data_IF_379210778430
#
_entry.id   IF_379210778430
#
_cell.length_a   1.000
_cell.length_b   1.000
_cell.length_c   1.000
_cell.angle_alpha   90.00
_cell.angle_beta   90.00
_cell.angle_gamma   90.00
#
_symmetry.space_group_name_H-M   'P 1'
#
loop_
_entity.id
_entity.type
_entity.pdbx_description
1 polymer ?
#
# COMPACT_ATOMS: atom_id res chain seq x y z
N UNK A 1 -36.58 25.36 -47.15
CA UNK A 1 -35.37 25.36 -46.12
C UNK A 1 -34.98 24.32 -45.42
N UNK A 2 -36.15 23.78 -44.97
CA UNK A 2 -35.89 23.02 -43.57
C UNK A 2 -35.37 21.40 -43.70
N UNK A 3 -34.82 21.35 -44.73
CA UNK A 3 -33.86 19.40 -45.16
C UNK A 3 -32.44 19.73 -45.36
N UNK A 4 -32.11 21.03 -45.52
CA UNK A 4 -30.15 21.33 -45.05
C UNK A 4 -29.77 21.00 -43.78
N UNK A 5 -30.55 21.81 -42.85
CA UNK A 5 -30.90 21.67 -41.54
C UNK A 5 -30.38 20.54 -40.58
N UNK A 6 -31.22 19.39 -41.44
CA UNK A 6 -31.20 18.13 -40.51
C UNK A 6 -30.17 17.21 -41.02
N UNK A 7 -29.53 17.68 -42.56
CA UNK A 7 -28.20 16.81 -43.11
C UNK A 7 -27.07 17.51 -42.74
N UNK A 8 -26.47 18.51 -41.83
CA UNK A 8 -25.73 19.56 -40.85
C UNK A 8 -25.34 18.45 -39.50
N UNK A 9 -26.86 18.45 -39.09
CA UNK A 9 -26.94 17.96 -37.84
C UNK A 9 -26.28 16.61 -37.72
N UNK A 10 -27.12 15.80 -38.89
CA UNK A 10 -26.50 14.33 -38.37
C UNK A 10 -25.24 14.38 -39.23
N UNK A 11 -24.92 14.79 -39.71
CA UNK A 11 -23.14 15.02 -40.14
C UNK A 11 -22.39 15.37 -38.96
N UNK A 12 -22.91 16.46 -38.45
CA UNK A 12 -21.94 16.79 -36.90
C UNK A 12 -22.18 15.68 -35.70
N UNK A 13 -23.11 14.77 -35.74
CA UNK A 13 -23.47 14.03 -34.43
C UNK A 13 -22.73 12.60 -35.22
N UNK A 14 -22.49 12.46 -36.24
CA UNK A 14 -21.10 11.04 -36.61
C UNK A 14 -20.29 11.65 -36.61
N UNK A 15 -19.51 13.19 -36.93
CA UNK A 15 -18.38 13.46 -36.94
C UNK A 15 -17.63 13.47 -35.31
N UNK A 16 -18.62 14.00 -34.72
CA UNK A 16 -18.77 13.84 -33.09
C UNK A 16 -18.33 12.56 -31.97
N UNK A 17 -19.21 11.34 -32.72
CA UNK A 17 -19.23 9.68 -31.98
C UNK A 17 -18.07 9.27 -32.95
N UNK A 18 -16.90 9.58 -34.29
CA UNK A 18 -15.50 9.56 -34.78
C UNK A 18 -14.45 9.57 -33.56
N UNK A 19 -14.84 10.81 -32.92
CA UNK A 19 -13.97 11.30 -32.35
C UNK A 19 -13.53 10.71 -30.60
N UNK A 20 -14.42 10.08 -30.21
CA UNK A 20 -14.70 9.67 -29.01
C UNK A 20 -14.26 7.92 -29.09
N UNK A 21 -13.97 7.58 -30.67
CA UNK A 21 -13.23 6.07 -30.78
C UNK A 21 -11.41 5.87 -30.87
N UNK A 22 -11.17 7.38 -30.68
CA UNK A 22 -9.85 7.10 -30.81
C UNK A 22 -8.60 7.05 -29.58
N UNK A 23 -9.10 6.89 -28.11
CA UNK A 23 -9.00 6.31 -27.56
C UNK A 23 -8.32 5.36 -26.95
N UNK A 24 -7.98 4.19 -28.04
CA UNK A 24 -6.98 3.36 -28.23
C UNK A 24 -5.71 3.61 -27.12
N UNK A 25 -5.74 3.23 -26.09
CA UNK A 25 -4.48 3.58 -25.24
C UNK A 25 -4.06 2.08 -25.92
N UNK A 26 -2.77 2.52 -27.16
CA UNK A 26 -1.93 1.09 -27.22
C UNK A 26 -0.85 1.00 -26.11
N UNK A 27 -1.69 -0.15 -25.42
CA UNK A 27 -0.40 -0.50 -24.08
C UNK A 27 0.69 -0.83 -24.83
N UNK A 28 1.90 -0.36 -24.78
CA UNK A 28 3.19 -0.47 -25.20
C UNK A 28 3.48 -1.88 -25.01
N UNK A 29 3.37 -2.97 -25.05
CA UNK A 29 4.20 -4.12 -24.63
C UNK A 29 5.28 -4.47 -24.23
N UNK A 30 5.60 -5.13 -23.24
CA UNK A 30 6.64 -5.44 -22.64
C UNK A 30 7.83 -6.27 -23.64
N UNK A 31 9.04 -5.46 -23.64
CA UNK A 31 9.97 -5.61 -23.97
C UNK A 31 10.84 -6.72 -23.54
N UNK A 32 10.70 -8.42 -23.74
CA UNK A 32 11.36 -9.63 -23.51
C UNK A 32 12.54 -9.53 -24.14
N UNK A 33 13.41 -9.77 -23.52
CA UNK A 33 15.21 -10.21 -24.01
C UNK A 33 14.96 -11.67 -24.68
N UNK A 34 15.48 -11.93 -25.74
CA UNK A 34 15.51 -12.81 -26.47
C UNK A 34 16.30 -14.20 -25.65
N UNK A 35 16.25 -15.12 -25.52
CA UNK A 35 17.24 -15.82 -25.01
C UNK A 35 18.48 -16.80 -25.23
N UNK A 36 19.22 -15.77 -26.37
CA UNK A 36 20.53 -15.88 -26.93
C UNK A 36 21.26 -15.02 -26.03
N UNK A 37 20.99 -13.95 -25.24
CA UNK A 37 21.27 -12.90 -24.24
C UNK A 37 21.62 -13.37 -23.26
N UNK A 38 21.26 -14.97 -22.67
CA UNK A 38 21.36 -15.85 -21.85
C UNK A 38 22.42 -16.15 -21.09
N UNK A 39 23.50 -16.21 -22.23
CA UNK A 39 25.13 -16.95 -22.18
C UNK A 39 25.98 -15.17 -21.31
N UNK A 40 25.33 -14.21 -21.38
CA UNK A 40 25.55 -12.88 -21.31
C UNK A 40 25.44 -11.82 -20.22
N UNK A 41 23.77 -12.11 -19.86
CA UNK A 41 23.06 -11.17 -19.20
C UNK A 41 22.87 -12.41 -18.05
N UNK A 42 22.77 -12.21 -17.10
CA UNK A 42 22.21 -12.94 -16.07
C UNK A 42 21.01 -12.43 -15.43
N UNK A 43 21.25 -11.25 -14.98
CA UNK A 43 19.90 -10.31 -14.75
C UNK A 43 19.77 -9.00 -14.97
N UNK A 44 18.63 -8.42 -15.37
CA UNK A 44 18.52 -6.76 -15.47
C UNK A 44 17.44 -6.43 -14.77
N UNK A 45 16.77 -5.34 -14.61
CA UNK A 45 15.64 -4.49 -14.38
C UNK A 45 14.62 -4.79 -15.52
N UNK A 46 13.55 -5.16 -14.70
CA UNK A 46 12.32 -5.15 -15.66
C UNK A 46 11.21 -5.29 -14.94
N UNK A 47 9.96 -5.66 -15.42
CA UNK A 47 8.38 -5.17 -14.49
C UNK A 47 8.27 -4.42 -14.23
N UNK A 48 7.95 -4.06 -13.16
CA UNK A 48 7.32 -2.98 -12.35
C UNK A 48 8.41 -2.55 -11.40
N UNK A 49 8.63 -1.31 -11.39
CA UNK A 49 9.66 -0.65 -10.49
C UNK A 49 9.14 0.69 -9.86
N UNK A 50 10.11 0.80 -8.75
CA UNK A 50 9.66 2.07 -7.86
C UNK A 50 10.10 3.24 -8.51
N UNK A 51 9.74 4.47 -8.40
CA UNK A 51 9.99 6.14 -9.04
C UNK A 51 11.51 5.60 -8.64
N UNK A 52 12.03 5.46 -7.63
CA UNK A 52 13.34 5.48 -6.89
C UNK A 52 14.05 4.55 -7.00
N UNK A 53 14.01 3.52 -7.84
CA UNK A 53 14.75 2.33 -8.48
C UNK A 53 15.84 2.74 -9.56
N UNK A 54 17.01 2.30 -9.26
CA UNK A 54 18.20 1.96 -10.08
C UNK A 54 18.10 0.66 -10.95
N UNK A 55 18.52 1.27 -12.58
CA UNK A 55 18.78 0.15 -13.26
C UNK A 55 19.65 -0.46 -13.26
N UNK A 56 19.76 -1.94 -13.60
CA UNK A 56 20.60 -2.63 -13.67
C UNK A 56 20.75 -3.90 -14.60
N UNK A 57 21.92 -4.35 -15.13
CA UNK A 57 22.42 -5.10 -15.84
C UNK A 57 23.70 -5.81 -15.42
N UNK A 58 23.49 -6.79 -14.96
CA UNK A 58 24.48 -7.88 -14.24
C UNK A 58 24.91 -8.93 -15.58
N UNK A 59 26.10 -8.65 -15.89
CA UNK A 59 26.69 -9.82 -16.89
C UNK A 59 27.01 -10.76 -16.03
N UNK A 60 27.12 -12.11 -16.95
CA UNK A 60 27.44 -13.57 -16.58
C UNK A 60 28.67 -13.57 -16.08
N UNK A 61 29.98 -12.73 -16.97
CA UNK A 61 31.10 -12.95 -16.34
C UNK A 61 31.25 -11.31 -16.07
N UNK A 62 32.49 -11.64 -14.77
CA UNK A 62 33.42 -10.66 -14.69
C UNK A 62 34.09 -10.32 -15.56
N UNK A 63 34.00 -8.41 -15.23
CA UNK A 63 35.12 -7.73 -16.34
C UNK A 63 36.21 -7.06 -15.57
N UNK A 64 37.63 -7.74 -16.08
CA UNK A 64 38.20 -7.09 -15.14
C UNK A 64 39.01 -5.42 -15.02
N UNK A 65 39.46 -5.50 -14.39
CA UNK A 65 40.06 -3.97 -13.90
C UNK A 65 38.27 -3.04 -13.99
N UNK A 66 37.56 -3.39 -13.37
CA UNK A 66 36.68 -2.06 -13.35
C UNK A 66 37.10 -1.42 -12.32
N UNK A 67 36.39 0.13 -12.51
CA UNK A 67 36.77 1.26 -11.10
C UNK A 67 35.36 1.22 -10.62
N UNK A 68 35.16 0.40 -9.67
CA UNK A 68 34.20 0.69 -8.64
C UNK A 68 33.94 1.64 -7.97
N UNK A 69 32.16 1.97 -8.34
CA UNK A 69 31.36 3.21 -8.14
C UNK A 69 31.96 4.43 -8.02
N UNK A 70 32.90 4.74 -9.50
CA UNK A 70 32.94 5.60 -10.21
C UNK A 70 31.86 5.56 -11.73
N UNK A 71 31.65 6.95 -11.92
CA UNK A 71 30.84 7.14 -13.03
C UNK A 71 31.85 6.82 -14.24
N UNK A 72 31.13 5.87 -15.49
CA UNK A 72 31.01 5.16 -16.71
C UNK A 72 31.75 6.63 -17.22
N UNK A 73 32.77 7.19 -17.88
CA UNK A 73 32.86 7.99 -18.99
C UNK A 73 32.14 8.18 -20.15
N UNK A 74 31.56 7.09 -20.56
CA UNK A 74 30.36 6.73 -21.81
C UNK A 74 29.15 5.79 -20.98
N UNK A 75 28.21 6.92 -20.90
CA UNK A 75 26.90 5.82 -20.45
C UNK A 75 26.49 4.89 -21.39
N UNK A 76 26.80 3.71 -20.84
CA UNK A 76 26.33 2.58 -21.98
C UNK A 76 24.48 2.31 -22.16
N UNK A 77 23.62 2.99 -21.37
CA UNK A 77 22.46 2.98 -21.48
C UNK A 77 21.80 4.40 -22.23
N UNK A 78 20.77 3.52 -22.68
CA UNK A 78 19.72 4.63 -23.32
C UNK A 78 18.65 4.27 -23.32
N UNK A 79 17.50 5.50 -23.40
CA UNK A 79 16.18 4.82 -22.96
C UNK A 79 15.02 5.91 -23.86
N UNK A 80 13.79 5.08 -24.05
CA UNK A 80 12.36 5.76 -24.56
C UNK A 80 11.17 5.64 -23.25
N UNK A 81 10.96 6.95 -23.47
CA UNK A 81 11.41 8.06 -23.24
C UNK A 81 12.78 8.30 -22.05
N UNK A 82 13.37 9.28 -22.98
CA UNK A 82 14.43 9.85 -22.47
C UNK A 82 14.64 9.71 -20.93
N UNK A 83 15.90 9.33 -20.00
CA UNK A 83 16.13 9.52 -18.58
C UNK A 83 17.50 9.94 -18.49
N UNK A 84 17.65 11.35 -17.50
CA UNK A 84 18.86 11.76 -17.40
C UNK A 84 19.56 11.03 -15.95
N UNK A 85 20.61 10.94 -16.25
CA UNK A 85 21.60 9.98 -14.87
C UNK A 85 22.62 9.33 -15.46
N UNK A 86 23.47 9.03 -14.26
CA UNK A 86 24.90 8.04 -14.49
C UNK A 86 24.65 6.52 -14.41
N UNK A 87 25.50 6.34 -15.07
CA UNK A 87 26.10 5.10 -14.85
C UNK A 87 27.37 4.94 -14.19
N UNK A 88 27.48 2.95 -13.56
CA UNK A 88 28.51 3.04 -12.10
C UNK A 88 28.77 1.53 -12.36
N UNK A 89 30.01 1.29 -12.56
CA UNK A 89 30.07 -0.36 -11.82
C UNK A 89 29.80 -0.40 -10.60
N UNK A 90 29.04 -1.50 -9.85
CA UNK A 90 28.81 -1.83 -8.95
C UNK A 90 29.27 -2.92 -8.48
N UNK A 91 29.32 -3.98 -9.01
CA UNK A 91 30.18 -5.03 -8.90
C UNK A 91 31.29 -5.25 -10.14
N UNK A 92 31.87 -6.31 -10.26
CA UNK A 92 32.82 -7.12 -11.27
C UNK A 92 32.00 -7.05 -12.62
N UNK A 93 30.82 -7.24 -12.30
CA UNK A 93 29.74 -7.85 -13.49
C UNK A 93 28.94 -7.12 -13.40
N UNK A 94 28.60 -6.10 -12.36
CA UNK A 94 27.33 -5.44 -12.44
C UNK A 94 27.36 -3.64 -12.85
N UNK A 95 26.50 -3.56 -13.60
CA UNK A 95 26.35 -2.05 -14.13
C UNK A 95 25.28 -1.16 -13.24
N UNK A 96 24.93 0.02 -12.98
CA UNK A 96 24.49 0.54 -12.43
C UNK A 96 23.91 1.78 -13.17
N UNK A 97 22.68 2.14 -13.54
CA UNK A 97 21.94 3.45 -14.18
C UNK A 97 21.72 3.91 -12.91
N UNK A 98 21.70 5.37 -12.75
CA UNK A 98 21.31 5.90 -11.03
C UNK A 98 20.29 7.37 -12.54
N UNK A 99 19.22 7.39 -12.07
CA UNK A 99 18.24 8.19 -12.50
C UNK A 99 18.75 9.22 -11.61
N UNK A 100 18.14 10.61 -12.73
CA UNK A 100 18.31 11.99 -11.46
C UNK A 100 17.00 12.16 -10.44
N UNK A 101 16.97 12.37 -9.51
CA UNK A 101 15.98 12.43 -8.75
C UNK A 101 14.72 13.01 -9.59
N UNK A 102 13.51 11.85 -9.58
CA UNK A 102 12.08 12.86 -10.56
C UNK A 102 12.57 12.85 -12.14
N UNK A 103 13.23 12.26 -12.42
CA UNK A 103 12.94 11.51 -14.05
C UNK A 103 12.33 10.51 -14.14
N UNK A 104 12.22 9.36 -13.70
CA UNK A 104 11.79 8.13 -13.41
C UNK A 104 10.00 8.70 -13.03
N UNK A 105 8.99 8.58 -14.30
CA UNK A 105 7.57 9.80 -13.82
C UNK A 105 7.02 7.93 -13.55
N UNK A 106 5.71 8.11 -13.03
CA UNK A 106 4.73 7.59 -12.46
C UNK A 106 4.17 6.92 -13.50
N UNK A 107 3.29 5.45 -13.71
CA UNK A 107 2.59 5.02 -14.69
C UNK A 107 3.70 4.94 -16.09
N UNK A 108 4.82 5.60 -15.88
CA UNK A 108 5.21 5.65 -17.57
C UNK A 108 6.24 4.21 -17.87
N UNK A 109 5.81 3.95 -18.60
CA UNK A 109 7.04 2.83 -19.84
C UNK A 109 7.95 3.46 -20.14
N UNK A 110 8.94 2.57 -20.13
CA UNK A 110 10.40 2.96 -20.69
C UNK A 110 10.71 1.54 -21.52
N UNK A 111 11.80 2.03 -22.82
CA UNK A 111 12.56 0.96 -23.78
C UNK A 111 13.80 1.18 -22.94
N UNK A 112 14.28 0.27 -22.71
CA UNK A 112 15.94 0.77 -22.24
C UNK A 112 16.66 -0.21 -23.33
N UNK A 113 17.71 0.10 -23.63
CA UNK A 113 18.79 -0.45 -24.76
C UNK A 113 20.05 -0.01 -23.55
N UNK A 114 21.20 -1.37 -24.05
CA UNK A 114 22.47 -1.04 -23.21
C UNK A 114 23.02 -1.75 -24.01
N UNK A 115 24.44 -1.30 -24.13
CA UNK A 115 25.74 -1.53 -25.29
C UNK A 115 26.06 -2.57 -25.16
N UNK A 116 25.60 -3.57 -25.30
CA UNK A 116 26.36 -4.95 -24.19
C UNK A 116 27.38 -5.79 -25.25
N UNK A 117 27.96 -4.82 -26.41
CA UNK A 117 28.89 -5.25 -27.39
C UNK A 117 30.32 -4.37 -26.53
N UNK A 118 29.97 -3.50 -25.75
CA UNK A 118 30.99 -2.86 -25.42
C UNK A 118 31.96 -3.33 -24.09
N UNK A 119 31.15 -4.71 -23.57
CA UNK A 119 31.53 -5.45 -22.65
C UNK A 119 31.98 -6.70 -22.40
N UNK A 120 31.16 -7.27 -23.64
CA UNK A 120 31.63 -8.50 -23.99
C UNK A 120 31.78 -8.89 -25.39
N UNK A 121 32.21 -9.68 -25.86
CA UNK A 121 32.64 -10.59 -27.09
C UNK A 121 30.94 -10.86 -27.67
N UNK A 122 30.71 -10.48 -28.57
CA UNK A 122 28.81 -11.36 -29.27
C UNK A 122 28.90 -11.08 -30.42
N UNK A 123 28.41 -11.53 -31.56
CA UNK A 123 27.79 -11.48 -32.31
C UNK A 123 27.29 -9.92 -32.72
N UNK A 124 27.01 -9.26 -34.34
CA UNK A 124 26.71 -8.49 -34.26
C UNK A 124 25.33 -7.81 -34.00
N UNK A 125 24.39 -8.77 -34.36
CA UNK A 125 22.63 -8.59 -34.04
C UNK A 125 22.56 -8.74 -32.21
N UNK A 126 23.52 -9.02 -31.56
CA UNK A 126 23.42 -8.75 -29.98
C UNK A 126 24.46 -7.72 -29.09
N UNK A 127 24.69 -7.07 -29.91
CA UNK A 127 25.21 -5.64 -29.64
C UNK A 127 24.51 -5.02 -28.02
N UNK A 128 23.68 -5.33 -29.05
CA UNK A 128 22.67 -3.82 -27.88
C UNK A 128 21.27 -4.76 -27.52
N UNK A 129 21.25 -4.69 -26.58
CA UNK A 129 20.55 -6.06 -25.38
C UNK A 129 19.52 -5.26 -24.79
N UNK A 130 18.31 -5.12 -25.36
CA UNK A 130 16.75 -4.33 -25.41
C UNK A 130 16.32 -4.74 -24.51
N UNK A 131 15.30 -4.29 -23.66
CA UNK A 131 14.82 -4.59 -22.14
C UNK A 131 13.39 -3.57 -21.77
N UNK A 132 12.27 -3.42 -21.04
CA UNK A 132 11.81 -2.51 -20.67
C UNK A 132 11.06 -2.97 -19.13
N UNK A 133 10.70 -1.74 -18.77
CA UNK A 133 10.04 -1.42 -17.68
C UNK A 133 9.32 -0.14 -17.45
N UNK A 134 8.45 -0.68 -16.41
CA UNK A 134 7.32 0.74 -16.24
C UNK A 134 7.47 0.89 -14.60
N UNK A 135 7.57 2.22 -14.36
CA UNK A 135 7.28 2.92 -13.17
C UNK A 135 6.09 2.69 -12.15
N UNK A 136 6.13 2.06 -11.24
CA UNK A 136 4.58 2.00 -10.73
C UNK A 136 3.95 3.26 -9.88
N UNK A 137 2.51 2.99 -10.43
CA UNK A 137 1.62 4.13 -10.33
C UNK A 137 1.77 4.65 -8.33
N UNK A 138 1.41 5.83 -8.03
CA UNK A 138 1.38 5.89 -6.78
C UNK A 138 0.40 5.68 -6.61
N UNK A 139 -0.12 4.95 -5.66
CA UNK A 139 -1.49 4.41 -4.81
C UNK A 139 -1.58 4.50 -3.41
N UNK A 140 -2.68 4.41 -2.10
CA UNK A 140 -2.71 3.87 -0.90
C UNK A 140 -4.26 3.17 -0.74
N UNK A 141 -3.96 2.37 0.27
CA UNK A 141 -5.19 1.40 1.04
C UNK A 141 -4.72 2.61 2.16
N UNK A 142 -6.05 2.72 2.87
CA UNK A 142 -6.32 3.18 4.17
C UNK A 142 -7.15 1.97 4.77
N UNK A 143 -6.68 1.45 6.22
CA UNK A 143 -7.08 0.26 6.78
C UNK A 143 -7.28 0.92 8.43
N UNK A 144 -8.13 1.32 8.91
CA UNK A 144 -8.63 1.25 10.48
C UNK A 144 -8.90 0.17 11.13
N UNK A 145 -8.27 -0.09 12.36
CA UNK A 145 -8.61 -1.18 13.16
C UNK A 145 -10.00 -0.81 13.71
N UNK A 146 -10.73 -2.46 14.16
CA UNK A 146 -12.03 -2.45 14.98
C UNK A 146 -11.50 -1.85 16.24
N UNK A 147 -12.64 -1.05 17.18
CA UNK A 147 -12.21 -0.27 17.48
C UNK A 147 -11.84 -1.35 19.18
N UNK A 148 -11.44 -1.31 19.72
CA UNK A 148 -10.59 -2.53 20.64
C UNK A 148 -9.93 -1.69 21.93
N UNK A 149 -9.53 -0.77 22.11
CA UNK A 149 -8.84 0.31 22.99
C UNK A 149 -9.81 1.20 23.47
N UNK A 150 -9.99 1.42 24.62
CA UNK A 150 -10.75 2.07 25.84
C UNK A 150 -10.02 3.04 26.50
N UNK A 151 -9.39 3.71 27.15
CA UNK A 151 -8.70 4.48 28.05
C UNK A 151 -9.45 3.74 29.02
N UNK A 152 -8.52 3.28 30.41
CA UNK A 152 -9.36 2.93 31.57
C UNK A 152 -9.18 4.15 32.18
N UNK A 153 -7.67 5.23 32.18
CA UNK A 153 -7.79 5.85 33.01
C UNK A 153 -8.88 7.18 33.11
N UNK A 154 -9.39 6.92 31.94
CA UNK A 154 -10.82 8.55 31.38
C UNK A 154 -11.86 7.76 32.53
N UNK A 155 -12.21 6.09 33.15
CA UNK A 155 -13.26 5.67 33.29
C UNK A 155 -13.93 4.92 32.26
N UNK A 156 -13.58 4.92 31.36
CA UNK A 156 -14.35 4.52 29.86
C UNK A 156 -14.73 6.03 28.69
N UNK A 157 -14.55 7.35 29.26
CA UNK A 157 -15.02 8.39 28.56
C UNK A 157 -13.91 8.52 27.34
N UNK A 158 -12.82 8.03 27.09
CA UNK A 158 -11.90 8.00 26.20
C UNK A 158 -11.63 6.69 25.50
N UNK A 159 -11.96 7.21 23.85
CA UNK A 159 -11.27 5.90 22.92
C UNK A 159 -9.78 5.92 22.36
N UNK A 160 -8.92 5.20 22.13
CA UNK A 160 -7.95 5.51 21.23
C UNK A 160 -8.04 4.31 19.58
N UNK A 161 -8.21 4.67 18.49
CA UNK A 161 -7.98 4.47 17.19
C UNK A 161 -6.99 3.88 16.59
N UNK A 162 -6.78 3.05 16.00
CA UNK A 162 -5.30 2.62 15.00
C UNK A 162 -5.81 2.27 14.25
N UNK A 163 -4.64 2.08 12.81
CA UNK A 163 -4.74 2.08 11.75
C UNK A 163 -3.16 1.87 10.96
N UNK A 164 -3.61 1.53 9.83
CA UNK A 164 -2.71 2.01 8.91
C UNK A 164 -3.15 2.04 7.07
N UNK A 165 -1.40 2.81 6.63
CA UNK A 165 -1.59 3.56 5.70
C UNK A 165 -0.89 2.62 5.05
N UNK A 166 -1.51 1.64 3.92
CA UNK A 166 -0.08 1.24 3.07
C UNK A 166 -0.01 2.08 1.22
N UNK A 167 1.21 2.08 0.80
CA UNK A 167 1.48 2.79 -0.19
C UNK A 167 2.12 1.90 -1.11
N UNK A 168 1.52 2.19 -2.35
CA UNK A 168 2.11 1.23 -4.01
C UNK A 168 4.06 1.51 -4.39
N UNK A 169 4.06 2.47 -3.11
CA UNK A 169 5.86 2.76 -3.40
C UNK A 169 6.45 3.67 -2.12
N UNK A 170 7.40 3.68 -2.14
CA UNK A 170 7.93 4.76 -0.80
C UNK A 170 7.59 5.74 -0.73
N UNK A 171 6.71 6.46 0.14
CA UNK A 171 6.36 7.90 0.18
C UNK A 171 7.07 8.34 1.81
N UNK A 172 7.36 9.49 1.49
CA UNK A 172 8.13 10.51 2.64
C UNK A 172 7.08 10.47 3.74
N UNK A 173 7.47 10.15 5.45
CA UNK A 173 6.87 10.43 6.41
C UNK A 173 6.03 11.67 6.67
N UNK A 174 6.40 13.02 5.92
CA UNK A 174 5.99 14.14 5.68
C UNK A 174 4.97 14.55 5.35
N UNK A 175 4.51 13.79 4.21
CA UNK A 175 3.85 14.02 3.22
C UNK A 175 2.26 12.73 3.47
N UNK A 176 2.91 11.88 4.39
CA UNK A 176 1.47 10.80 5.01
C UNK A 176 1.06 11.71 6.50
N UNK A 177 1.74 12.60 6.98
CA UNK A 177 1.45 13.48 7.93
C UNK A 177 0.72 14.57 7.67
N UNK A 178 0.34 14.73 6.43
CA UNK A 178 -0.09 15.95 5.67
C UNK A 178 -1.66 15.39 5.14
N UNK A 179 -1.57 14.05 4.92
CA UNK A 179 -3.16 13.07 4.79
C UNK A 179 -4.36 12.79 5.44
N UNK A 180 -3.65 12.34 6.73
CA UNK A 180 -4.57 11.86 7.39
C UNK A 180 -5.39 13.41 8.58
N UNK A 181 -6.53 13.40 8.19
CA UNK A 181 -7.32 13.86 9.61
C UNK A 181 -8.37 13.16 10.20
N UNK A 182 -8.82 13.26 11.04
CA UNK A 182 -10.00 12.90 12.03
C UNK A 182 -10.78 13.91 12.26
N UNK A 183 -12.39 13.31 12.15
CA UNK A 183 -13.63 14.91 12.78
C UNK A 183 -14.63 13.88 13.17
N UNK A 184 -15.16 14.21 14.66
CA UNK A 184 -15.54 14.04 15.45
C UNK A 184 -16.78 14.25 14.72
N UNK A 185 -18.27 14.01 15.01
CA UNK A 185 -20.08 14.29 14.61
C UNK A 185 -20.15 15.45 15.03
N UNK A 186 -19.59 16.07 16.14
CA UNK A 186 -19.52 17.47 16.26
C UNK A 186 -18.79 18.47 15.87
N UNK A 187 -17.97 17.87 14.87
CA UNK A 187 -16.96 18.87 14.06
C UNK A 187 -15.40 18.76 14.85
N UNK A 188 -15.53 18.40 16.01
CA UNK A 188 -14.25 18.04 16.53
C UNK A 188 -13.18 17.30 15.89
N UNK A 189 -11.88 17.99 15.74
CA UNK A 189 -10.67 17.97 15.11
C UNK A 189 -9.68 16.66 16.10
N UNK A 190 -9.18 15.63 15.81
CA UNK A 190 -8.73 14.78 16.15
C UNK A 190 -7.01 14.90 15.93
N UNK A 191 -6.03 15.12 16.69
CA UNK A 191 -4.51 14.92 16.14
C UNK A 191 -4.53 13.70 15.73
N UNK A 192 -3.75 13.28 14.95
CA UNK A 192 -3.33 11.78 14.17
C UNK A 192 -2.10 11.49 14.36
N UNK A 193 -1.35 10.48 14.97
CA UNK A 193 -0.08 10.49 15.03
C UNK A 193 0.34 9.30 14.09
N UNK A 194 1.65 9.67 13.44
CA UNK A 194 2.50 8.80 12.26
C UNK A 194 3.86 8.29 12.79
N UNK A 195 3.61 6.53 12.95
CA UNK A 195 4.77 6.22 12.94
C UNK A 195 4.93 5.35 11.70
N UNK A 196 6.32 5.51 11.46
CA UNK A 196 7.01 4.53 10.18
C UNK A 196 7.28 3.14 10.86
N UNK A 197 6.65 2.16 9.85
CA UNK A 197 7.26 0.98 10.22
C UNK A 197 8.29 0.36 9.58
N UNK A 198 8.96 -0.61 9.74
CA UNK A 198 10.18 -1.43 9.30
C UNK A 198 10.00 -1.65 7.79
N UNK A 199 8.86 -1.35 7.42
CA UNK A 199 8.33 -1.40 5.61
C UNK A 199 8.66 -0.06 4.91
N UNK A 200 8.82 0.35 4.11
CA UNK A 200 8.93 1.68 3.43
C UNK A 200 7.94 2.53 2.97
N UNK A 201 6.75 1.57 2.85
CA UNK A 201 5.50 1.20 2.22
C UNK A 201 4.62 1.24 3.46
N UNK A 202 4.55 1.67 4.50
CA UNK A 202 3.72 1.17 5.47
C UNK A 202 4.05 2.53 6.47
N UNK A 203 2.49 2.43 6.62
CA UNK A 203 2.66 3.76 8.17
C UNK A 203 1.99 3.31 9.33
N UNK A 204 1.66 3.08 10.65
CA UNK A 204 0.95 3.39 11.10
C UNK A 204 0.00 4.36 11.48
N UNK A 205 -1.14 4.65 12.03
CA UNK A 205 -1.38 5.74 12.87
C UNK A 205 -2.06 5.68 14.14
N UNK A 206 -2.32 6.53 15.20
CA UNK A 206 -2.74 6.25 16.35
C UNK A 206 -3.94 7.62 16.26
N UNK A 207 -5.26 7.76 16.39
CA UNK A 207 -5.80 8.71 17.10
C UNK A 207 -6.35 8.69 18.62
N UNK A 208 -5.42 9.29 19.57
CA UNK A 208 -5.69 9.12 20.96
C UNK A 208 -6.74 10.31 21.27
N UNK A 209 -7.37 9.83 22.64
CA UNK A 209 -8.09 10.48 23.30
C UNK A 209 -9.63 11.23 22.87
N UNK A 210 -10.24 10.42 21.78
CA UNK A 210 -11.66 10.55 21.02
C UNK A 210 -12.31 10.14 22.31
N UNK A 211 -13.48 11.07 22.33
CA UNK A 211 -14.58 11.68 23.56
C UNK A 211 -15.65 10.41 22.98
N UNK A 212 -16.28 10.03 24.14
CA UNK A 212 -17.32 9.56 24.08
C UNK A 212 -18.15 10.32 24.00
N UNK A 213 -19.30 10.33 23.61
CA UNK A 213 -20.86 10.91 23.74
C UNK A 213 -21.96 10.60 24.91
N UNK A 214 -22.70 11.07 24.66
CA UNK A 214 -23.62 10.48 25.68
C UNK A 214 -24.41 9.65 24.62
N UNK A 215 -24.59 10.26 23.14
CA UNK A 215 -25.06 9.19 21.76
C UNK A 215 -23.96 8.79 20.90
N UNK A 216 -24.12 7.66 20.36
CA UNK A 216 -23.65 7.23 19.13
C UNK A 216 -22.70 8.24 18.11
N UNK A 217 -21.99 8.32 17.48
CA UNK A 217 -21.95 9.17 16.68
C UNK A 217 -20.80 8.19 15.48
N UNK A 218 -20.32 8.89 14.68
CA UNK A 218 -19.17 8.65 13.74
C UNK A 218 -18.12 9.25 13.78
N UNK A 219 -16.88 8.62 13.90
CA UNK A 219 -15.74 9.45 13.74
C UNK A 219 -15.35 9.17 12.46
N UNK A 220 -15.26 10.74 10.96
CA UNK A 220 -15.24 10.39 9.95
C UNK A 220 -13.07 10.93 9.89
N UNK A 221 -12.71 9.33 9.67
CA UNK A 221 -11.28 9.50 9.24
C UNK A 221 -10.83 9.55 7.62
N UNK A 222 -10.04 10.45 7.32
CA UNK A 222 -9.83 11.05 5.78
C UNK A 222 -8.75 10.94 6.17
N UNK A 223 -8.33 10.00 4.59
CA UNK A 223 -6.94 9.89 3.72
C UNK A 223 -7.03 11.36 2.89
N UNK A 224 -5.88 11.78 2.40
CA UNK A 224 -6.32 12.87 1.24
C UNK A 224 -4.66 12.29 0.66
N UNK A 225 -4.43 11.77 -0.77
CA UNK A 225 -3.18 11.33 -1.33
C UNK A 225 -2.71 12.42 -2.28
N UNK A 226 -3.36 14.14 -1.88
CA UNK A 226 -2.96 15.58 -2.74
C UNK A 226 -1.48 14.98 -1.99
N UNK A 227 -0.99 15.52 -0.84
CA UNK A 227 0.31 15.54 -0.13
C UNK A 227 1.51 14.87 -0.38
N UNK A 228 1.12 13.06 -1.34
CA UNK A 228 2.04 12.62 -1.55
C UNK A 228 1.60 12.19 -3.50
N UNK A 229 1.67 13.55 -3.84
CA UNK A 229 1.27 13.30 -5.47
C UNK A 229 0.28 12.36 -5.81
N UNK A 230 -0.74 11.76 -5.20
CA UNK A 230 -1.56 10.34 -5.25
C UNK A 230 -3.14 11.49 -5.45
N UNK A 231 -3.65 11.28 -6.28
CA UNK A 231 -5.11 12.27 -6.78
C UNK A 231 -6.22 10.81 -6.59
N UNK A 232 -6.70 10.88 -5.29
CA UNK A 232 -6.59 9.63 -4.43
C UNK A 232 -7.67 10.31 -2.94
N UNK A 233 -8.58 10.51 -2.83
CA UNK A 233 -9.12 10.60 -1.11
C UNK A 233 -10.23 9.21 -0.73
N UNK A 234 -9.42 8.89 0.36
CA UNK A 234 -10.60 7.82 1.49
C UNK A 234 -11.09 7.97 2.74
N UNK A 235 -12.06 8.27 2.77
CA UNK A 235 -13.09 8.29 3.94
C UNK A 235 -13.45 6.74 4.43
N UNK A 236 -12.73 6.33 6.07
CA UNK A 236 -13.47 5.70 6.78
C UNK A 236 -13.98 6.45 8.12
N UNK A 237 -15.25 5.59 8.26
CA UNK A 237 -16.38 6.16 9.11
C UNK A 237 -16.12 4.90 10.39
N UNK A 238 -16.15 5.36 11.61
CA UNK A 238 -15.47 4.49 12.92
C UNK A 238 -16.66 4.69 13.64
N UNK A 239 -17.88 3.88 14.17
CA UNK A 239 -18.67 4.41 15.05
C UNK A 239 -18.24 4.38 16.22
N UNK A 240 -18.97 5.45 17.20
CA UNK A 240 -18.02 5.62 18.44
C UNK A 240 -19.12 5.64 19.46
N UNK A 241 -19.15 4.16 20.34
CA UNK A 241 -20.09 4.52 21.26
C UNK A 241 -20.35 5.09 22.26
N UNK A 242 -22.08 5.21 22.67
CA UNK A 242 -21.93 6.35 23.56
C UNK A 242 -21.57 5.70 24.47
N UNK A 243 -21.19 6.42 25.87
CA UNK A 243 -20.54 6.13 27.20
C UNK A 243 -22.10 5.84 28.01
N UNK A 244 -21.31 4.99 28.96
CA UNK A 244 -22.57 4.10 29.81
C UNK A 244 -23.59 3.42 29.16
N UNK A 245 -23.34 3.11 27.66
CA UNK A 245 -23.70 1.82 26.75
C UNK A 245 -23.44 0.81 27.03
N UNK A 246 -23.32 -0.02 27.76
CA UNK A 246 -22.71 -1.38 27.50
C UNK A 246 -22.78 -2.27 26.12
N UNK A 247 -21.82 -2.60 25.61
CA UNK A 247 -22.28 -3.37 24.49
C UNK A 247 -21.32 -4.03 23.62
N UNK A 248 -21.72 -5.24 23.31
CA UNK A 248 -20.69 -6.28 22.25
C UNK A 248 -20.26 -5.43 21.37
N UNK A 249 -18.45 -5.08 20.66
CA UNK A 249 -18.14 -4.63 19.62
C UNK A 249 -17.94 -5.31 18.84
N UNK A 250 -17.25 -6.40 19.32
CA UNK A 250 -16.68 -8.01 17.98
C UNK A 250 -16.45 -8.51 18.84
N UNK A 251 -15.86 -9.98 17.95
CA UNK A 251 -15.41 -10.87 18.88
C UNK A 251 -14.80 -11.83 17.42
N UNK A 252 -13.92 -12.48 17.91
CA UNK A 252 -12.13 -12.97 16.91
C UNK A 252 -11.52 -14.24 17.69
N UNK A 253 -11.16 -15.18 16.58
CA UNK A 253 -10.91 -16.36 17.07
C UNK A 253 -9.71 -16.12 17.15
N UNK A 254 -8.83 -16.27 18.38
CA UNK A 254 -7.82 -16.49 18.05
C UNK A 254 -6.75 -18.08 18.56
N UNK A 255 -5.36 -18.08 17.46
CA UNK A 255 -4.73 -19.48 17.92
C UNK A 255 -3.53 -19.23 18.60
N UNK A 256 -3.06 -18.02 18.89
CA UNK A 256 -2.14 -17.96 19.48
C UNK A 256 -1.75 -17.10 20.79
N UNK A 257 -1.55 -17.24 22.06
CA UNK A 257 -0.63 -18.32 22.83
C UNK A 257 -1.36 -19.67 22.86
N UNK A 258 -2.56 -19.51 22.97
CA UNK A 258 -3.71 -20.57 23.16
C UNK A 258 -4.88 -20.51 21.87
N UNK A 259 -5.22 -21.37 22.15
CA UNK A 259 -6.83 -21.21 21.35
C UNK A 259 -7.66 -20.96 21.87
N UNK A 260 -8.71 -19.97 21.51
CA UNK A 260 -9.58 -19.27 21.98
C UNK A 260 -10.40 -18.07 21.62
N UNK A 261 -10.97 -17.07 21.67
CA UNK A 261 -11.65 -16.05 21.23
C UNK A 261 -11.08 -14.85 22.15
N UNK A 262 -11.07 -14.12 21.55
CA UNK A 262 -11.32 -12.47 22.10
C UNK A 262 -12.67 -11.60 21.54
N UNK A 263 -12.91 -11.51 23.01
CA UNK A 263 -14.61 -10.65 22.61
C UNK A 263 -14.17 -9.13 23.23
N UNK A 264 -14.55 -8.36 22.13
CA UNK A 264 -14.55 -6.83 22.46
C UNK A 264 -15.94 -6.14 23.05
N UNK A 265 -15.92 -5.02 24.10
CA UNK A 265 -16.72 -4.42 24.87
C UNK A 265 -16.97 -3.08 24.33
N UNK A 266 -17.91 -1.93 24.83
CA UNK A 266 -17.92 -0.39 24.43
C UNK A 266 -17.07 0.01 25.58
N UNK A 267 -17.26 -1.24 26.84
CA UNK A 267 -16.77 -0.07 28.35
C UNK A 267 -16.02 -1.22 28.85
N UNK A 268 -14.87 -0.84 29.94
CA UNK A 268 -14.15 -1.83 30.81
C UNK A 268 -14.97 -3.35 31.12
N UNK A 269 -14.33 -4.03 30.98
CA UNK A 269 -14.82 -5.49 32.24
C UNK A 269 -14.50 -5.34 33.32
N UNK A 270 -15.24 -5.60 34.29
CA UNK A 270 -14.48 -6.11 35.98
C UNK A 270 -13.66 -7.16 35.63
N UNK A 271 -12.34 -7.07 36.27
CA UNK A 271 -11.55 -8.44 36.87
C UNK A 271 -12.27 -9.12 37.81
N UNK A 272 -12.81 -8.99 38.47
CA UNK A 272 -13.46 -9.41 39.33
C UNK A 272 -15.00 -10.26 39.16
N UNK A 273 -15.86 -9.80 37.67
CA UNK A 273 -16.90 -10.20 37.30
C UNK A 273 -16.47 -11.63 36.83
N UNK A 274 -17.17 -12.70 37.78
CA UNK A 274 -17.48 -14.08 37.43
C UNK A 274 -18.35 -14.39 36.18
N UNK A 275 -17.52 -14.47 35.13
CA UNK A 275 -18.07 -14.89 33.71
C UNK A 275 -18.36 -16.01 33.32
N UNK A 276 -18.71 -17.09 34.20
CA UNK A 276 -19.21 -18.54 34.05
C UNK A 276 -20.45 -18.21 33.98
N UNK A 277 -21.42 -18.48 32.64
CA UNK A 277 -22.62 -18.67 32.93
C UNK A 277 -23.79 -17.03 32.32
N UNK A 278 -22.26 -15.93 31.92
CA UNK A 278 -22.91 -15.14 31.18
C UNK A 278 -22.36 -14.79 30.22
N UNK A 279 -21.16 -15.53 29.72
CA UNK A 279 -20.54 -16.13 28.12
C UNK A 279 -20.96 -17.49 28.58
N UNK A 280 -21.40 -17.78 27.15
CA UNK A 280 -21.25 -19.81 27.00
C UNK A 280 -21.06 -19.96 25.42
N UNK A 281 -20.17 -20.91 25.49
CA UNK A 281 -19.58 -21.09 23.99
C UNK A 281 -20.71 -22.62 24.38
N UNK A 282 -21.71 -22.96 23.50
CA UNK A 282 -22.36 -24.27 22.97
C UNK A 282 -21.68 -25.27 22.94
N UNK A 283 -20.54 -25.54 22.61
CA UNK A 283 -20.11 -26.41 22.20
C UNK A 283 -18.28 -26.66 22.69
N UNK A 284 -17.78 -26.17 23.84
CA UNK A 284 -16.93 -26.07 24.52
C UNK A 284 -17.18 -26.19 25.81
N UNK A 285 -16.93 -27.36 26.82
CA UNK A 285 -17.35 -27.97 28.16
C UNK A 285 -16.56 -27.32 29.23
N UNK A 286 -14.85 -26.95 28.92
CA UNK A 286 -14.66 -25.66 30.16
C UNK A 286 -13.81 -24.51 29.30
N UNK A 287 -13.92 -23.48 29.77
CA UNK A 287 -13.29 -22.58 29.34
C UNK A 287 -12.79 -21.68 30.48
N UNK A 288 -11.49 -20.97 30.34
CA UNK A 288 -11.07 -20.30 31.04
C UNK A 288 -10.98 -18.90 30.65
N UNK A 289 -11.39 -17.52 31.64
CA UNK A 289 -11.53 -16.21 31.09
C UNK A 289 -10.01 -15.45 31.90
N UNK A 290 -9.97 -14.56 30.98
CA UNK A 290 -8.87 -13.49 30.99
C UNK A 290 -9.30 -12.42 30.91
N UNK A 291 -9.49 -11.41 31.69
CA UNK A 291 -10.27 -9.77 31.40
C UNK A 291 -8.85 -9.14 31.61
N UNK A 292 -9.06 -8.43 30.12
CA UNK A 292 -7.59 -7.23 30.29
C UNK A 292 -8.74 -5.54 29.62
N UNK A 293 -8.61 -5.07 30.75
CA UNK A 293 -9.81 -3.51 29.99
C UNK A 293 -11.52 -4.12 29.78
N UNK A 294 -11.45 -3.79 28.54
CA UNK A 294 -12.88 -4.18 27.49
C UNK A 294 -12.50 -5.19 26.81
N UNK A 295 -11.90 -5.78 27.02
CA UNK A 295 -11.65 -7.15 26.11
C UNK A 295 -11.62 -8.86 27.16
N UNK A 296 -12.25 -9.53 27.03
CA UNK A 296 -12.62 -10.90 27.59
C UNK A 296 -11.81 -11.84 26.38
N UNK A 297 -10.57 -12.88 26.96
CA UNK A 297 -10.02 -14.06 26.08
C UNK A 297 -10.39 -14.54 26.70
N UNK A 298 -11.37 -15.60 26.38
CA UNK A 298 -11.76 -16.97 26.19
C UNK A 298 -10.87 -18.50 25.91
N UNK A 299 -10.66 -18.51 26.54
CA UNK A 299 -8.95 -20.06 26.47
C UNK A 299 -9.89 -21.68 26.43
N UNK A 300 -9.73 -22.52 25.42
CA UNK A 300 -10.26 -23.60 25.23
C UNK A 300 -9.53 -24.94 24.59
N UNK A 301 -9.50 -25.57 24.57
CA UNK A 301 -9.11 -26.72 24.51
C UNK A 301 -8.92 -26.84 22.72
N UNK A 302 -8.25 -26.90 21.64
CA UNK A 302 -8.19 -26.85 20.33
C UNK A 302 -9.55 -27.76 19.28
N UNK A 303 -9.57 -28.78 19.94
CA UNK A 303 -10.29 -29.88 20.10
C UNK A 303 -12.07 -29.53 19.58
N UNK A 304 -12.28 -28.37 20.26
CA UNK A 304 -13.63 -28.00 20.38
C UNK A 304 -14.33 -27.91 20.04
N UNK A 305 -13.93 -26.72 19.07
CA UNK A 305 -14.48 -25.81 17.89
C UNK A 305 -14.48 -25.93 16.39
N UNK A 306 -15.43 -26.59 15.81
CA UNK A 306 -15.05 -26.74 13.90
C UNK A 306 -15.74 -25.32 13.32
N UNK A 307 -16.49 -24.73 14.14
CA UNK A 307 -17.37 -23.42 13.67
C UNK A 307 -17.64 -22.49 14.44
N UNK A 308 -17.50 -21.11 14.36
CA UNK A 308 -18.09 -20.07 15.39
C UNK A 308 -18.59 -19.75 14.56
N UNK A 309 -19.96 -19.34 15.45
CA UNK A 309 -21.11 -18.88 14.91
C UNK A 309 -21.60 -17.95 15.90
N UNK A 310 -21.47 -16.51 16.21
CA UNK A 310 -22.08 -15.60 17.15
C UNK A 310 -23.25 -15.64 16.85
N UNK A 311 -24.30 -15.46 17.71
CA UNK A 311 -25.61 -14.62 17.52
C UNK A 311 -25.88 -13.48 17.88
#
# INVERSE_FOLDING_TARGET
MKAKHRIADRLFFLLLTILVFSSCANSKKDIIPSAEYAPFVNAYTGGVISQTSNIRIELTQDQPMVDLNNELKENPFSFSPSLKGKAYWISNNTIEFVPEPGTLKPGEFYEGTFQLGRFVEVDSRLKEFKFSFRVQEPNFTLYVEPLTTIDIDSHGDLVTLKGEVRFSDATPKEAVEKMLSAKGGNGQSYPVSITPTDHPTRYQFEIAGVIREAEDYQLEITANGSPAGIDRKLTENVLIPAKNDFRFLSAKRIDEPENGIEIVFSDPVSTTQDLNGLIEIPEVSSSIFQVENNKVYIYFEANQLSKLTLK
#
